data_IF_362427813388
#
_entry.id   IF_362427813388
#
_cell.length_a   1.000
_cell.length_b   1.000
_cell.length_c   1.000
_cell.angle_alpha   90.00
_cell.angle_beta   90.00
_cell.angle_gamma   90.00
#
_symmetry.space_group_name_H-M   'P 1'
#
loop_
_entity.id
_entity.type
_entity.pdbx_description
1 polymer ?
#
# COMPACT_ATOMS: atom_id res chain seq x y z
N UNK A 1 -24.32 87.30 6.55
CA UNK A 1 -23.59 86.87 5.32
C UNK A 1 -22.63 85.58 5.07
N UNK A 2 -23.14 84.79 5.85
CA UNK A 2 -22.06 83.22 5.56
C UNK A 2 -22.52 82.34 4.27
N UNK A 3 -21.40 82.07 3.90
CA UNK A 3 -21.32 81.28 2.59
C UNK A 3 -21.15 79.88 3.08
N UNK A 4 -22.24 78.75 2.64
CA UNK A 4 -22.13 77.30 2.90
C UNK A 4 -21.32 76.74 1.56
N UNK A 5 -20.05 76.37 2.36
CA UNK A 5 -19.11 75.53 1.39
C UNK A 5 -19.76 74.29 1.46
N UNK A 6 -20.35 73.50 0.50
CA UNK A 6 -20.70 72.30 -0.56
C UNK A 6 -19.28 71.71 -0.20
N UNK A 7 -19.01 70.44 0.45
CA UNK A 7 -18.17 69.53 0.49
C UNK A 7 -18.64 68.69 -0.50
N UNK A 8 -17.40 68.22 -1.63
CA UNK A 8 -17.81 67.23 -2.60
C UNK A 8 -18.06 65.86 -1.91
N UNK A 9 -19.14 65.42 -2.36
CA UNK A 9 -19.40 64.09 -2.08
C UNK A 9 -18.44 63.19 -3.21
N UNK A 10 -17.27 62.13 -2.85
CA UNK A 10 -16.71 61.73 -3.57
C UNK A 10 -17.89 60.35 -3.97
N UNK A 11 -18.18 60.00 -4.57
CA UNK A 11 -19.02 58.85 -5.05
C UNK A 11 -18.58 57.78 -5.68
N UNK A 12 -17.82 57.22 -4.47
CA UNK A 12 -17.85 55.93 -4.42
C UNK A 12 -18.58 54.75 -5.02
N UNK A 13 -18.40 54.81 -6.24
CA UNK A 13 -18.93 54.03 -7.55
C UNK A 13 -18.65 52.42 -6.79
N UNK A 14 -19.49 51.89 -5.84
CA UNK A 14 -19.38 50.75 -5.34
C UNK A 14 -19.78 49.49 -6.53
N UNK A 15 -18.24 48.89 -7.34
CA UNK A 15 -18.61 47.96 -8.06
C UNK A 15 -18.89 46.70 -7.34
N UNK A 16 -20.21 46.66 -7.86
CA UNK A 16 -21.15 45.13 -7.21
C UNK A 16 -20.51 43.82 -7.74
N UNK A 17 -20.08 43.53 -7.00
CA UNK A 17 -19.83 42.11 -7.13
C UNK A 17 -21.37 41.31 -7.77
N UNK A 18 -21.46 40.92 -9.87
CA UNK A 18 -22.16 40.45 -9.89
C UNK A 18 -23.19 39.04 -9.39
N UNK A 19 -24.57 38.86 -8.99
CA UNK A 19 -24.27 37.65 -9.37
C UNK A 19 -24.30 36.45 -9.86
N UNK A 20 -24.51 36.87 -10.87
CA UNK A 20 -23.89 36.03 -12.41
C UNK A 20 -22.04 35.78 -11.88
N UNK A 21 -21.54 36.77 -11.83
CA UNK A 21 -20.12 36.45 -11.73
C UNK A 21 -20.06 35.51 -10.61
N UNK A 22 -20.83 35.39 -9.41
CA UNK A 22 -20.46 34.39 -8.26
C UNK A 22 -21.02 33.31 -8.76
N UNK A 23 -22.28 32.95 -9.30
CA UNK A 23 -22.76 31.77 -9.97
C UNK A 23 -21.77 31.14 -10.93
N UNK A 24 -21.10 31.83 -11.75
CA UNK A 24 -19.92 31.14 -12.59
C UNK A 24 -18.87 30.87 -12.37
N UNK A 25 -18.25 31.47 -11.18
CA UNK A 25 -17.19 30.72 -10.30
C UNK A 25 -17.71 29.60 -9.27
N UNK A 26 -18.78 29.43 -9.17
CA UNK A 26 -19.36 28.48 -7.93
C UNK A 26 -19.45 27.12 -9.17
N UNK A 27 -19.96 27.16 -10.36
CA UNK A 27 -20.24 26.40 -11.52
C UNK A 27 -19.02 26.17 -11.80
N UNK A 28 -17.74 26.89 -12.41
CA UNK A 28 -16.45 26.47 -12.54
C UNK A 28 -15.57 25.47 -11.32
N UNK A 29 -15.86 25.66 -10.14
CA UNK A 29 -15.41 25.37 -8.90
C UNK A 29 -16.01 24.16 -8.78
N UNK A 30 -17.30 23.56 -8.52
CA UNK A 30 -18.23 22.58 -8.60
C UNK A 30 -17.78 21.74 -9.89
N UNK A 31 -17.46 22.00 -10.69
CA UNK A 31 -16.81 20.77 -11.69
C UNK A 31 -15.52 20.37 -11.11
N UNK A 32 -14.59 21.40 -11.22
CA UNK A 32 -12.88 20.80 -10.75
C UNK A 32 -12.97 20.27 -9.27
N UNK A 33 -13.87 20.53 -8.33
CA UNK A 33 -14.16 19.99 -6.99
C UNK A 33 -14.42 18.14 -7.29
N UNK A 34 -15.39 18.18 -8.54
CA UNK A 34 -15.72 16.72 -8.22
C UNK A 34 -14.94 16.11 -9.02
N UNK A 35 -13.79 16.57 -10.03
CA UNK A 35 -13.11 15.90 -11.08
C UNK A 35 -11.59 15.15 -9.60
N UNK A 36 -11.57 16.52 -8.66
CA UNK A 36 -10.62 16.09 -7.75
C UNK A 36 -10.75 15.28 -6.76
N UNK A 37 -12.07 14.95 -5.99
CA UNK A 37 -12.50 14.10 -5.32
C UNK A 37 -12.50 12.65 -6.07
N UNK A 38 -12.57 12.79 -7.21
CA UNK A 38 -12.90 11.09 -7.60
C UNK A 38 -11.10 10.83 -8.40
N UNK A 39 -10.12 11.83 -8.45
CA UNK A 39 -8.57 11.68 -8.66
C UNK A 39 -7.84 11.38 -7.91
N UNK A 40 -8.12 12.13 -6.69
CA UNK A 40 -7.70 12.03 -5.37
C UNK A 40 -6.95 10.43 -4.95
N UNK A 41 -8.58 10.04 -3.87
CA UNK A 41 -8.60 8.70 -3.49
C UNK A 41 -7.93 7.43 -4.40
N UNK A 42 -7.88 7.85 -5.87
CA UNK A 42 -7.44 6.84 -6.66
C UNK A 42 -5.71 6.96 -7.01
N UNK A 43 -5.54 7.97 -7.02
CA UNK A 43 -4.16 8.01 -6.74
C UNK A 43 -3.44 7.61 -5.16
N UNK A 44 -3.78 7.71 -4.50
CA UNK A 44 -3.45 7.57 -2.90
C UNK A 44 -3.33 5.85 -3.36
N UNK A 45 -4.48 5.00 -3.78
CA UNK A 45 -4.00 4.10 -3.90
C UNK A 45 -3.28 3.33 -4.97
N UNK A 46 -3.39 3.95 -5.76
CA UNK A 46 -2.19 3.66 -6.96
C UNK A 46 -0.39 4.09 -6.41
N UNK A 47 -0.39 4.57 -5.25
CA UNK A 47 0.67 5.29 -4.65
C UNK A 47 1.36 3.69 -3.42
N UNK A 48 0.40 3.43 -3.05
CA UNK A 48 0.18 2.87 -1.82
C UNK A 48 0.63 1.20 -2.67
N UNK A 49 -0.33 0.61 -3.78
CA UNK A 49 -0.13 -0.64 -4.64
C UNK A 49 1.53 -0.10 -4.93
N UNK A 50 2.32 0.45 -5.53
CA UNK A 50 3.35 0.93 -6.02
C UNK A 50 4.95 0.81 -4.98
N UNK A 51 4.14 1.15 -3.58
CA UNK A 51 4.70 0.91 -2.54
C UNK A 51 4.68 -0.56 -1.92
N UNK A 52 3.67 -0.89 -2.12
CA UNK A 52 3.28 -3.09 -1.51
C UNK A 52 4.34 -3.83 -2.68
N UNK A 53 4.11 -3.40 -3.79
CA UNK A 53 5.36 -4.06 -5.32
C UNK A 53 6.65 -4.09 -4.96
N UNK A 54 6.82 -2.73 -4.48
CA UNK A 54 8.38 -2.50 -4.15
C UNK A 54 8.90 -3.02 -2.95
N UNK A 55 7.82 -3.44 -1.94
CA UNK A 55 8.14 -4.07 -0.25
C UNK A 55 8.23 -5.33 -0.37
N UNK A 56 7.58 -5.93 -1.51
CA UNK A 56 7.41 -7.22 -1.63
C UNK A 56 8.70 -7.84 -2.98
N UNK A 57 8.98 -6.70 -3.44
CA UNK A 57 10.34 -7.05 -4.14
C UNK A 57 11.65 -6.80 -3.26
N UNK A 58 11.48 -5.99 -2.55
CA UNK A 58 12.67 -5.86 -1.24
C UNK A 58 12.93 -7.33 -0.54
N UNK A 59 11.30 -8.19 -0.18
CA UNK A 59 11.44 -9.29 0.33
C UNK A 59 11.90 -10.23 -0.31
N UNK A 60 11.47 -10.27 -0.94
CA UNK A 60 12.07 -11.47 -2.05
C UNK A 60 13.37 -10.97 -2.56
N UNK A 61 14.27 -10.27 -2.69
CA UNK A 61 15.42 -9.82 -2.84
C UNK A 61 16.17 -10.11 -1.46
N UNK A 62 15.73 -9.60 -0.31
CA UNK A 62 16.39 -10.56 1.28
C UNK A 62 16.10 -11.33 1.27
N UNK A 63 15.50 -12.46 1.04
CA UNK A 63 15.48 -13.87 1.37
C UNK A 63 16.73 -14.45 0.07
N UNK A 64 16.64 -13.83 -1.11
CA UNK A 64 17.61 -14.66 -2.09
C UNK A 64 19.09 -14.41 -1.11
N UNK A 65 19.00 -12.76 -0.56
CA UNK A 65 20.41 -12.47 0.06
C UNK A 65 20.66 -13.68 1.37
N UNK A 66 20.05 -13.50 1.98
CA UNK A 66 19.73 -14.57 3.05
C UNK A 66 20.30 -16.02 2.86
N UNK A 67 19.32 -16.32 1.85
CA UNK A 67 19.80 -17.97 0.86
C UNK A 67 21.34 -17.54 0.45
N UNK A 68 21.30 -16.62 -0.08
CA UNK A 68 23.26 -16.71 -0.48
C UNK A 68 24.27 -17.06 0.90
N UNK A 69 23.67 -15.89 2.04
CA UNK A 69 24.43 -16.31 3.57
C UNK A 69 24.31 -17.42 4.69
N UNK A 70 23.11 -18.49 3.85
CA UNK A 70 22.82 -19.68 4.24
C UNK A 70 23.00 -20.93 4.08
N UNK A 71 23.99 -20.84 2.81
CA UNK A 71 24.20 -22.17 2.31
C UNK A 71 23.13 -22.80 0.83
N UNK A 72 22.72 -21.42 0.70
CA UNK A 72 21.50 -21.98 -0.02
C UNK A 72 20.01 -22.02 0.24
N UNK A 73 19.62 -21.82 2.06
CA UNK A 73 19.03 -22.49 2.59
C UNK A 73 17.93 -21.35 2.79
N UNK A 74 16.63 -21.47 2.78
CA UNK A 74 15.59 -20.13 2.64
C UNK A 74 15.09 -20.75 4.25
N UNK A 75 14.24 -20.04 4.85
CA UNK A 75 13.53 -19.54 5.80
C UNK A 75 12.71 -21.18 5.82
N UNK A 76 12.89 -22.17 6.95
CA UNK A 76 12.35 -23.02 6.46
C UNK A 76 10.90 -23.14 7.55
N UNK A 77 10.12 -23.06 6.92
CA UNK A 77 8.69 -22.28 7.15
C UNK A 77 7.73 -23.13 6.36
N UNK A 78 7.16 -24.64 6.57
CA UNK A 78 6.74 -25.61 5.97
C UNK A 78 4.91 -25.01 5.28
N UNK A 79 4.72 -25.45 3.70
CA UNK A 79 3.38 -24.81 3.89
C UNK A 79 2.10 -25.98 4.14
N UNK A 80 2.65 -26.84 4.55
CA UNK A 80 2.08 -28.15 5.53
C UNK A 80 1.93 -28.36 6.88
N UNK A 81 0.67 -28.46 7.69
CA UNK A 81 0.16 -28.59 9.22
C UNK A 81 1.14 -29.05 9.75
N UNK A 82 1.91 -27.78 10.80
CA UNK A 82 2.94 -28.00 11.58
C UNK A 82 3.92 -26.84 12.23
N UNK A 83 2.72 -26.18 12.18
CA UNK A 83 2.71 -24.33 12.30
C UNK A 83 3.60 -23.59 13.14
N UNK A 84 5.13 -23.86 12.18
CA UNK A 84 6.50 -22.93 12.80
C UNK A 84 6.84 -21.46 11.83
N UNK A 85 5.54 -20.54 12.57
CA UNK A 85 6.13 -19.05 11.49
C UNK A 85 7.14 -18.57 12.19
N UNK A 86 7.83 -19.27 13.20
CA UNK A 86 9.59 -18.47 13.70
C UNK A 86 10.58 -18.26 12.72
N UNK A 87 10.99 -19.68 11.88
CA UNK A 87 11.75 -19.12 11.08
C UNK A 87 11.57 -17.68 10.16
N UNK A 88 10.62 -17.52 9.50
CA UNK A 88 10.35 -16.40 8.84
C UNK A 88 9.63 -15.43 9.38
N UNK A 89 8.98 -15.04 10.62
CA UNK A 89 8.99 -14.20 11.64
C UNK A 89 10.17 -13.64 12.34
N UNK A 90 11.39 -14.73 12.09
CA UNK A 90 12.65 -13.81 13.34
C UNK A 90 13.48 -13.12 11.99
N UNK A 91 13.16 -14.14 10.80
CA UNK A 91 14.22 -13.80 9.22
C UNK A 91 13.60 -12.40 9.46
N UNK A 92 12.37 -11.91 9.29
CA UNK A 92 11.73 -10.60 9.32
C UNK A 92 12.01 -9.23 10.12
N UNK A 93 12.06 -10.16 11.19
CA UNK A 93 12.40 -9.24 12.35
C UNK A 93 14.41 -8.66 11.92
N UNK A 94 15.05 -9.74 11.67
CA UNK A 94 16.52 -9.39 11.93
C UNK A 94 16.98 -8.55 10.10
N UNK A 95 16.06 -9.35 9.04
CA UNK A 95 16.53 -8.65 7.85
C UNK A 95 15.41 -7.57 6.56
N UNK A 96 14.42 -7.89 7.79
CA UNK A 96 13.29 -6.62 7.16
C UNK A 96 13.30 -5.33 7.74
N UNK A 97 13.32 -4.82 8.84
CA UNK A 97 13.55 -4.20 9.96
C UNK A 97 11.42 -4.17 10.24
N UNK A 98 10.96 -5.27 9.99
CA UNK A 98 9.80 -5.37 10.19
C UNK A 98 9.36 -5.31 11.76
N UNK A 99 8.40 -4.47 12.29
CA UNK A 99 7.70 -4.51 13.96
C UNK A 99 7.14 -5.44 13.91
N UNK A 100 6.63 -6.87 13.54
CA UNK A 100 5.44 -7.90 13.68
C UNK A 100 4.43 -7.35 13.14
N UNK A 101 3.58 -8.91 13.27
CA UNK A 101 2.35 -8.72 12.73
C UNK A 101 1.45 -7.38 13.17
N UNK A 102 0.68 -6.58 12.23
CA UNK A 102 -0.10 -5.71 12.12
C UNK A 102 0.07 -4.48 13.66
N UNK A 103 1.80 -4.64 14.20
CA UNK A 103 2.72 -4.15 15.03
C UNK A 103 2.53 -2.35 14.66
N UNK A 104 2.24 -1.63 15.16
CA UNK A 104 2.57 -0.01 15.79
C UNK A 104 4.13 -0.24 15.41
N UNK A 105 5.13 0.84 14.88
CA UNK A 105 5.74 1.29 14.82
C UNK A 105 6.21 2.66 15.47
N UNK A 106 5.46 3.20 15.92
CA UNK A 106 5.67 4.47 16.63
C UNK A 106 6.83 4.91 17.15
N UNK A 107 6.94 3.88 18.15
CA UNK A 107 8.10 3.94 19.00
C UNK A 107 9.60 3.15 18.15
N UNK A 108 9.55 2.81 16.95
CA UNK A 108 10.75 1.53 16.53
C UNK A 108 11.03 2.24 15.60
N UNK A 109 12.42 1.90 15.15
CA UNK A 109 13.05 2.17 13.76
C UNK A 109 13.13 1.27 13.14
N UNK A 110 11.80 1.28 12.67
CA UNK A 110 11.54 -0.03 11.64
C UNK A 110 10.35 0.67 10.48
N UNK A 111 10.71 -0.12 8.87
CA UNK A 111 9.98 0.43 7.86
C UNK A 111 8.99 -0.37 6.91
N UNK A 112 8.94 -1.69 7.35
CA UNK A 112 8.74 -2.56 6.52
C UNK A 112 7.20 -2.46 7.13
N UNK A 113 6.28 -1.93 6.68
CA UNK A 113 5.27 -1.72 7.10
C UNK A 113 4.29 -1.40 6.01
N UNK A 114 2.53 -1.76 6.02
CA UNK A 114 1.74 -1.44 5.50
C UNK A 114 1.33 -0.15 4.72
N UNK A 115 1.45 0.68 3.91
CA UNK A 115 0.78 2.04 4.01
C UNK A 115 -0.93 1.68 3.77
N UNK A 116 -1.74 1.14 4.17
CA UNK A 116 -2.75 1.28 4.26
C UNK A 116 -3.04 1.59 5.84
N UNK A 117 -2.52 0.48 6.53
CA UNK A 117 -2.80 0.68 7.89
C UNK A 117 -1.65 1.34 8.22
N UNK A 118 -0.72 1.86 7.89
CA UNK A 118 0.65 2.00 8.95
C UNK A 118 1.17 1.13 10.27
N UNK A 119 0.91 -0.29 10.26
CA UNK A 119 1.83 -0.94 11.11
C UNK A 119 2.83 -1.98 10.02
N UNK A 120 2.72 -3.01 10.74
CA UNK A 120 3.35 -3.70 10.54
C UNK A 120 2.53 -5.00 9.87
N UNK A 121 3.17 -5.09 8.27
CA UNK A 121 2.25 -6.53 7.29
C UNK A 121 2.30 -7.92 8.13
N UNK A 122 1.28 -8.31 7.88
CA UNK A 122 1.39 -9.65 8.55
C UNK A 122 1.28 -10.74 7.83
N UNK A 123 2.52 -11.43 8.04
CA UNK A 123 3.49 -12.47 7.20
C UNK A 123 2.89 -14.05 7.47
N UNK A 124 1.97 -14.39 6.23
CA UNK A 124 1.59 -15.46 6.25
C UNK A 124 2.99 -16.21 5.72
N UNK A 125 2.00 -18.41 5.94
CA UNK A 125 3.17 -19.12 5.69
C UNK A 125 1.98 -20.11 4.54
N UNK A 126 0.98 -19.64 4.14
CA UNK A 126 -0.15 -21.17 3.38
C UNK A 126 0.09 -20.88 1.91
N UNK A 127 -0.27 -22.02 1.47
CA UNK A 127 -0.62 -22.54 0.33
C UNK A 127 -1.40 -21.42 -0.21
N UNK A 128 -0.97 -21.41 -1.51
CA UNK A 128 -2.44 -20.41 -2.40
C UNK A 128 -2.89 -21.62 -3.06
N UNK A 129 -4.07 -22.06 -2.06
CA UNK A 129 -5.37 -22.76 -2.22
C UNK A 129 -6.31 -21.58 -2.58
N UNK A 130 -7.67 -21.80 -2.81
CA UNK A 130 -8.66 -21.15 -3.00
C UNK A 130 -9.59 -20.52 -1.70
N UNK A 131 -8.93 -21.39 -1.06
CA UNK A 131 -9.77 -21.09 0.75
C UNK A 131 -9.14 -20.50 1.32
N UNK A 132 -7.58 -20.35 1.29
CA UNK A 132 -6.60 -19.32 1.74
C UNK A 132 -6.75 -17.86 0.89
N UNK A 133 -6.80 -18.15 -0.66
CA UNK A 133 -7.11 -16.86 -1.16
C UNK A 133 -8.08 -15.74 0.18
N UNK A 134 -8.79 -16.12 -0.43
CA UNK A 134 -10.04 -15.39 0.67
C UNK A 134 -9.97 -14.82 2.08
N UNK A 135 -8.77 -15.53 2.63
CA UNK A 135 -8.28 -14.87 4.10
C UNK A 135 -7.16 -13.99 3.57
N UNK A 136 -6.26 -14.16 2.75
CA UNK A 136 -5.14 -13.28 2.41
C UNK A 136 -5.47 -12.22 1.52
N UNK A 137 -6.89 -11.99 0.85
CA UNK A 137 -7.18 -11.07 0.19
C UNK A 137 -6.71 -9.73 0.74
N UNK A 138 -6.40 -9.78 1.73
CA UNK A 138 -6.71 -8.19 2.35
C UNK A 138 -5.49 -7.54 2.17
N UNK A 139 -5.02 -6.26 1.93
CA UNK A 139 -3.99 -5.46 1.77
C UNK A 139 -2.94 -5.57 2.53
N UNK A 140 -3.12 -5.86 3.62
CA UNK A 140 -1.85 -5.83 4.58
C UNK A 140 -1.43 -7.15 4.76
N UNK A 141 -1.56 -8.36 4.48
CA UNK A 141 -1.00 -10.02 3.97
C UNK A 141 0.09 -10.04 3.26
N UNK A 142 1.35 -10.37 3.52
CA UNK A 142 2.36 -10.92 2.87
C UNK A 142 2.43 -12.32 3.20
N UNK A 143 2.26 -13.67 1.84
CA UNK A 143 2.34 -14.81 2.32
C UNK A 143 3.54 -15.12 1.35
N UNK A 144 4.21 -16.13 2.41
CA UNK A 144 5.79 -16.75 1.69
C UNK A 144 5.36 -18.39 1.58
N UNK A 145 5.15 -18.60 0.37
CA UNK A 145 4.81 -20.38 0.02
C UNK A 145 6.17 -20.88 -0.28
N UNK A 146 6.59 -21.76 0.45
CA UNK A 146 7.35 -22.92 0.25
C UNK A 146 6.79 -23.81 -0.51
N UNK A 147 7.35 -24.24 -1.33
CA UNK A 147 7.03 -25.52 -2.23
C UNK A 147 5.90 -25.00 -3.42
N UNK A 148 6.09 -23.73 -3.86
CA UNK A 148 4.97 -22.71 -4.79
C UNK A 148 5.97 -22.13 -5.67
N UNK A 149 5.14 -21.71 -7.03
CA UNK A 149 5.76 -20.70 -7.77
C UNK A 149 4.47 -19.68 -8.71
N UNK A 150 4.74 -18.47 -8.57
CA UNK A 150 3.67 -17.75 -9.40
C UNK A 150 3.27 -18.29 -10.62
N UNK A 151 1.93 -18.33 -11.11
CA UNK A 151 1.24 -19.24 -12.22
C UNK A 151 1.34 -17.79 -13.32
N UNK A 152 0.78 -16.94 -13.41
CA UNK A 152 0.64 -15.72 -14.18
C UNK A 152 1.15 -14.30 -13.20
N UNK A 153 1.53 -13.15 -13.92
CA UNK A 153 1.14 -11.85 -13.01
C UNK A 153 -0.43 -11.70 -13.19
N UNK A 154 -0.62 -11.17 -11.33
CA UNK A 154 -2.02 -11.21 -11.27
C UNK A 154 -2.52 -12.53 -10.82
N UNK A 155 -1.99 -13.54 -10.43
CA UNK A 155 -2.43 -15.41 -10.00
C UNK A 155 -2.11 -15.29 -8.69
N UNK A 156 -2.61 -15.98 -7.68
CA UNK A 156 -1.57 -16.40 -7.12
C UNK A 156 -0.63 -17.73 -7.02
N UNK A 157 0.07 -18.61 -6.12
CA UNK A 157 0.96 -19.61 -6.65
C UNK A 157 0.70 -20.71 -6.75
N UNK A 158 1.19 -21.79 -7.95
CA UNK A 158 0.76 -22.91 -7.76
C UNK A 158 1.95 -24.39 -6.91
N UNK A 159 1.22 -25.10 -6.56
CA UNK A 159 2.24 -26.18 -6.50
C UNK A 159 3.04 -26.93 -7.11
N UNK A 160 4.40 -26.22 -6.66
CA UNK A 160 5.82 -26.46 -7.58
C UNK A 160 6.28 -27.70 -7.06
N UNK A 161 7.95 -28.15 -7.07
CA UNK A 161 8.85 -28.75 -6.81
C UNK A 161 9.12 -28.60 -5.70
N UNK A 162 10.08 -29.60 -4.80
CA UNK A 162 10.33 -29.52 -3.62
C UNK A 162 11.28 -27.95 -3.35
N UNK A 163 11.69 -27.26 -2.27
CA UNK A 163 12.33 -26.06 -2.55
C UNK A 163 12.10 -24.93 -3.63
N UNK A 164 11.03 -25.00 -4.32
CA UNK A 164 10.49 -23.65 -4.58
C UNK A 164 10.12 -22.02 -3.81
N UNK A 165 10.18 -21.31 -4.43
CA UNK A 165 9.47 -20.27 -3.21
C UNK A 165 9.06 -19.47 -3.46
N UNK A 166 7.97 -19.05 -3.58
CA UNK A 166 7.06 -17.71 -3.68
C UNK A 166 6.35 -16.83 -2.63
N UNK A 167 6.59 -15.34 -3.07
CA UNK A 167 5.76 -14.92 -1.94
C UNK A 167 4.89 -13.76 -2.68
N UNK A 168 4.06 -13.65 -2.21
CA UNK A 168 2.85 -12.85 -2.93
C UNK A 168 1.80 -11.94 -1.76
N UNK A 169 0.87 -10.71 -2.55
CA UNK A 169 -0.08 -10.10 -1.18
C UNK A 169 -0.41 -9.30 -2.61
N UNK A 170 -1.94 -9.23 -1.78
CA UNK A 170 -2.97 -8.61 -2.63
C UNK A 170 -2.83 -6.55 -2.72
N UNK A 171 -3.34 -6.48 -3.77
CA UNK A 171 -3.21 -5.25 -3.98
C UNK A 171 -4.44 -4.58 -3.81
N UNK A 172 -4.61 -3.07 -3.51
CA UNK A 172 -5.77 -2.13 -3.37
C UNK A 172 -6.37 -2.02 -4.51
N UNK A 173 -6.26 -1.85 -5.52
CA UNK A 173 -6.43 -1.67 -6.90
C UNK A 173 -6.97 -2.98 -7.60
N UNK A 174 -7.03 -4.26 -6.78
CA UNK A 174 -7.28 -5.42 -7.14
C UNK A 174 -6.45 -6.62 -8.13
N UNK A 175 -6.62 -7.89 -7.74
CA UNK A 175 -5.03 -8.33 -8.16
C UNK A 175 -4.21 -8.83 -6.97
N UNK A 176 -3.02 -9.55 -7.54
CA UNK A 176 -2.44 -10.35 -6.65
C UNK A 176 -1.00 -9.42 -7.08
N UNK A 177 0.27 -9.41 -6.72
CA UNK A 177 1.56 -9.39 -6.98
C UNK A 177 2.21 -10.50 -6.25
N UNK A 178 2.61 -11.14 -7.31
CA UNK A 178 3.62 -12.60 -6.75
C UNK A 178 4.74 -12.59 -7.41
N UNK A 179 6.00 -12.85 -6.79
CA UNK A 179 7.44 -12.82 -6.91
C UNK A 179 7.99 -14.29 -6.86
N UNK A 180 8.61 -14.87 -7.59
CA UNK A 180 9.41 -16.15 -7.37
C UNK A 180 10.43 -15.74 -6.92
N UNK A 181 10.89 -16.45 -6.20
CA UNK A 181 12.46 -16.47 -5.51
C UNK A 181 12.82 -17.18 -5.79
N UNK A 182 12.71 -18.38 -5.67
CA UNK A 182 13.36 -19.89 -6.26
C UNK A 182 12.86 -20.79 -6.73
#
# INVERSE_FOLDING_TARGET
MNTLKLKPTTNQTKKAFTIIEVVLVLAIAGLIFLMVFIALPALQRNQRDTQRKNELSTFASVLQNYASNNRGEYPKSGPWIGRDRKPIVNFAKDYLNWPGDNIDPTNMNKEFIDPSTGKGYIIGIEAPYEAAYNVYKTSNYMVYAYGFRCQQPGETGYKAKNGSISVWQSLESGGVNCIDVR
#
